data_IF_926266603293
#
_entry.id   IF_926266603293
#
_cell.length_a   1.000
_cell.length_b   1.000
_cell.length_c   1.000
_cell.angle_alpha   90.00
_cell.angle_beta   90.00
_cell.angle_gamma   90.00
#
_symmetry.space_group_name_H-M   'P 1'
#
loop_
_entity.id
_entity.type
_entity.pdbx_description
1 polymer ?
#
# COMPACT_ATOMS: atom_id res chain seq x y z
N UNK A 1 -5.62 29.72 35.86
CA UNK A 1 -4.58 28.74 35.25
C UNK A 1 -3.70 27.96 35.97
N UNK A 2 -4.54 26.78 36.34
CA UNK A 2 -3.58 25.95 37.66
C UNK A 2 -1.63 25.67 37.13
N UNK A 3 -1.21 25.85 38.09
CA UNK A 3 0.44 25.90 37.70
C UNK A 3 1.23 24.90 37.73
N UNK A 4 0.39 23.60 37.91
CA UNK A 4 0.22 22.23 37.64
C UNK A 4 0.31 21.39 36.57
N UNK A 5 -0.63 22.24 35.48
CA UNK A 5 -0.89 21.99 34.37
C UNK A 5 -0.28 22.56 33.24
N UNK A 6 0.99 24.25 33.79
CA UNK A 6 1.72 24.27 32.93
C UNK A 6 2.97 23.27 33.51
N UNK A 7 3.15 22.98 34.50
CA UNK A 7 4.32 21.93 34.87
C UNK A 7 4.00 20.78 33.81
N UNK A 8 3.14 20.04 33.81
CA UNK A 8 3.08 18.99 33.03
C UNK A 8 2.72 19.14 31.86
N UNK A 9 2.74 20.45 31.19
CA UNK A 9 3.02 20.73 29.22
C UNK A 9 4.75 21.03 29.28
N UNK A 10 4.94 21.45 30.43
CA UNK A 10 6.48 21.73 30.02
C UNK A 10 7.24 20.36 30.18
N UNK A 11 6.98 19.07 30.94
CA UNK A 11 7.46 18.11 31.22
C UNK A 11 7.29 16.94 29.48
N UNK A 12 5.91 17.27 29.38
CA UNK A 12 5.91 16.65 27.97
C UNK A 12 6.64 17.41 27.00
N UNK A 13 6.58 18.85 26.59
CA UNK A 13 7.28 18.94 25.45
C UNK A 13 8.93 18.99 25.90
N UNK A 14 9.43 18.86 26.80
CA UNK A 14 10.85 18.83 27.03
C UNK A 14 11.42 17.64 27.06
N UNK A 15 10.49 16.10 27.84
CA UNK A 15 10.77 15.19 27.16
C UNK A 15 10.99 14.42 25.82
N UNK A 16 10.22 14.92 24.89
CA UNK A 16 10.10 14.12 23.68
C UNK A 16 11.47 14.72 22.65
N UNK A 17 11.79 15.96 22.55
CA UNK A 17 13.42 15.91 21.76
C UNK A 17 14.59 14.97 22.19
N UNK A 18 14.79 14.63 23.34
CA UNK A 18 15.84 14.56 23.55
C UNK A 18 15.92 13.12 23.29
N UNK A 19 14.68 11.93 23.29
CA UNK A 19 14.77 11.13 22.81
C UNK A 19 15.31 10.75 21.27
N UNK A 20 14.49 11.78 20.21
CA UNK A 20 15.00 11.74 19.18
C UNK A 20 16.12 11.80 18.98
N UNK A 21 17.01 13.19 19.09
CA UNK A 21 18.36 13.54 19.50
C UNK A 21 19.33 13.07 19.66
N UNK A 22 19.28 11.98 21.19
CA UNK A 22 20.19 11.45 21.56
C UNK A 22 20.22 10.06 19.86
N UNK A 23 19.22 9.39 19.01
CA UNK A 23 19.73 8.51 18.33
C UNK A 23 20.31 9.32 16.88
N UNK A 24 20.16 9.89 16.51
CA UNK A 24 21.40 10.58 15.53
C UNK A 24 22.77 11.23 15.87
N UNK A 25 22.32 12.16 17.30
CA UNK A 25 24.03 12.50 18.19
C UNK A 25 25.24 10.88 18.13
N UNK A 26 24.42 10.18 18.36
CA UNK A 26 25.52 8.54 18.42
C UNK A 26 26.03 8.20 17.39
N UNK A 27 25.05 8.14 16.24
CA UNK A 27 25.29 7.76 14.52
C UNK A 27 26.68 9.03 14.08
N UNK A 28 26.40 10.15 14.43
CA UNK A 28 27.35 11.18 14.12
C UNK A 28 28.46 10.73 14.80
N UNK A 29 28.53 10.67 15.80
CA UNK A 29 29.61 10.66 17.16
C UNK A 29 30.86 9.44 16.62
N UNK A 30 29.81 8.34 16.35
CA UNK A 30 30.56 7.20 16.05
C UNK A 30 31.90 6.87 14.88
N UNK A 31 30.71 7.86 13.79
CA UNK A 31 31.51 7.88 12.16
C UNK A 31 32.59 8.80 12.83
N UNK A 32 32.53 10.02 13.35
CA UNK A 32 33.39 11.17 13.62
C UNK A 32 34.60 10.15 14.33
N UNK A 33 34.52 8.81 15.13
CA UNK A 33 35.52 8.38 15.97
C UNK A 33 36.19 7.90 15.44
N UNK A 34 35.36 6.73 13.76
CA UNK A 34 35.84 6.21 12.85
C UNK A 34 36.72 7.17 11.79
N UNK A 35 36.25 8.47 11.10
CA UNK A 35 37.10 9.17 10.55
C UNK A 35 38.57 9.83 11.16
N UNK A 36 38.15 10.01 12.74
CA UNK A 36 39.60 10.35 13.38
C UNK A 36 40.47 9.50 13.74
N UNK A 37 40.27 8.14 13.04
CA UNK A 37 40.92 7.28 13.67
C UNK A 37 41.74 6.53 12.35
N UNK A 38 40.94 6.50 11.50
CA UNK A 38 41.37 6.57 10.06
C UNK A 38 42.66 7.58 9.73
N UNK A 39 42.65 8.50 10.14
CA UNK A 39 43.32 9.78 10.17
C UNK A 39 44.47 10.03 11.45
N UNK A 40 44.55 8.88 12.15
CA UNK A 40 45.77 8.74 12.88
C UNK A 40 46.81 8.23 13.12
N UNK A 41 47.98 8.60 13.26
CA UNK A 41 49.40 8.01 13.09
C UNK A 41 49.39 7.31 14.22
N UNK A 42 49.00 5.87 14.06
CA UNK A 42 48.91 5.19 15.02
C UNK A 42 50.32 3.93 15.74
N UNK A 43 51.19 3.97 16.67
CA UNK A 43 52.11 3.45 17.06
C UNK A 43 51.91 1.96 17.15
N UNK A 44 53.00 0.77 16.37
CA UNK A 44 52.91 -0.48 16.41
C UNK A 44 52.58 -1.13 17.51
N UNK A 45 52.36 -0.09 18.54
CA UNK A 45 51.91 -1.15 19.83
C UNK A 45 50.88 -1.21 20.43
N UNK A 46 49.99 0.04 19.91
CA UNK A 46 48.98 0.33 20.03
C UNK A 46 47.88 0.08 19.27
N UNK A 47 48.58 -0.83 18.16
CA UNK A 47 47.75 -1.62 16.71
C UNK A 47 46.50 -2.34 17.21
N UNK A 48 46.85 -3.19 18.13
CA UNK A 48 45.85 -4.24 18.38
C UNK A 48 44.69 -3.82 19.03
N UNK A 49 44.96 -2.62 19.89
CA UNK A 49 43.87 -1.98 21.01
C UNK A 49 42.61 -0.79 19.99
N UNK A 50 43.66 -0.39 19.00
CA UNK A 50 43.20 0.52 18.29
C UNK A 50 41.90 -0.11 17.55
N UNK A 51 43.04 -1.27 16.13
CA UNK A 51 41.99 -2.44 15.45
C UNK A 51 40.58 -2.60 16.18
N UNK A 52 40.76 -3.13 17.54
CA UNK A 52 39.87 -3.61 17.94
C UNK A 52 38.39 -2.50 18.55
N UNK A 53 39.30 -1.52 19.05
CA UNK A 53 38.21 -0.48 19.25
C UNK A 53 37.49 0.07 17.85
N UNK A 54 38.35 -0.09 16.57
CA UNK A 54 37.43 0.57 15.69
C UNK A 54 36.35 -0.97 14.84
N UNK A 55 36.56 -1.98 15.12
CA UNK A 55 35.92 -3.14 14.64
C UNK A 55 34.81 -2.72 15.85
N UNK A 56 34.67 -2.14 17.04
CA UNK A 56 33.49 -2.23 17.80
C UNK A 56 32.86 -0.93 17.33
N UNK A 57 33.44 0.42 16.64
CA UNK A 57 32.98 1.45 16.13
C UNK A 57 32.16 0.80 14.69
N UNK A 58 32.58 -0.14 14.23
CA UNK A 58 31.90 -0.44 12.94
C UNK A 58 30.74 -2.03 13.21
N UNK A 59 30.77 -2.56 14.28
CA UNK A 59 29.77 -3.14 14.71
C UNK A 59 28.87 -2.50 15.38
N UNK A 60 28.86 -1.20 15.62
CA UNK A 60 27.71 -0.24 15.85
C UNK A 60 27.29 0.47 14.85
N UNK A 61 28.22 0.91 14.00
CA UNK A 61 27.79 1.59 12.63
C UNK A 61 26.49 0.53 11.84
N UNK A 62 27.01 -0.60 11.68
CA UNK A 62 26.14 -1.86 11.27
C UNK A 62 25.03 -2.28 12.07
N UNK A 63 24.90 -2.28 13.47
CA UNK A 63 23.66 -2.05 13.86
C UNK A 63 22.67 -0.41 13.69
N UNK A 64 23.32 0.25 13.56
CA UNK A 64 22.11 1.49 13.46
C UNK A 64 21.40 1.28 11.54
N UNK A 65 23.09 0.66 11.05
CA UNK A 65 22.01 0.49 9.68
C UNK A 65 20.86 -0.60 9.36
N UNK A 66 21.36 -1.63 10.10
CA UNK A 66 20.19 -2.63 10.17
C UNK A 66 18.42 -1.93 10.68
N UNK A 67 19.03 -1.22 12.02
CA UNK A 67 17.56 -0.86 12.73
C UNK A 67 17.20 0.15 11.27
N UNK A 68 17.60 1.20 11.00
CA UNK A 68 17.62 1.90 9.90
C UNK A 68 16.61 1.26 8.74
N UNK A 69 17.48 -0.10 8.36
CA UNK A 69 16.63 -0.95 7.44
C UNK A 69 15.85 -1.51 7.54
N UNK A 70 15.26 -1.62 9.11
CA UNK A 70 13.90 -2.15 9.90
C UNK A 70 13.02 -1.10 9.62
N UNK A 71 13.48 -0.16 10.45
CA UNK A 71 12.32 1.22 9.87
C UNK A 71 11.69 1.00 8.60
N UNK A 72 12.89 1.17 7.81
CA UNK A 72 12.36 1.21 5.84
C UNK A 72 11.02 0.48 5.57
N UNK A 73 11.75 -1.40 5.66
CA UNK A 73 11.05 -2.02 5.68
C UNK A 73 9.62 -1.77 6.15
N UNK A 74 9.69 -1.59 7.73
CA UNK A 74 7.91 -1.39 8.28
C UNK A 74 7.17 -0.06 7.54
N UNK A 75 7.75 0.74 7.61
CA UNK A 75 7.73 2.11 6.67
C UNK A 75 6.85 1.68 5.25
N UNK A 76 7.49 0.88 4.52
CA UNK A 76 7.57 0.53 3.14
C UNK A 76 6.29 -0.85 2.97
N UNK A 77 6.80 -1.52 4.19
CA UNK A 77 5.45 -2.95 3.98
C UNK A 77 4.03 -3.11 3.03
N UNK A 78 3.80 -1.74 3.17
CA UNK A 78 2.50 -1.85 2.77
C UNK A 78 2.31 -1.43 1.30
N UNK A 79 4.05 -0.97 0.59
CA UNK A 79 3.77 -0.53 -0.83
C UNK A 79 4.42 -1.85 -1.09
N UNK A 80 5.35 -2.81 -0.15
CA UNK A 80 5.60 -4.14 -0.85
C UNK A 80 4.87 -5.37 -1.60
N UNK A 81 3.47 -5.04 -0.75
CA UNK A 81 2.20 -5.99 -0.68
C UNK A 81 1.42 -5.42 -1.79
N UNK A 82 1.85 -4.29 -2.78
CA UNK A 82 1.06 -3.66 -3.60
C UNK A 82 1.70 -3.90 -5.20
N UNK A 83 3.09 -4.11 -5.14
CA UNK A 83 4.26 -4.69 -5.97
C UNK A 83 4.29 -5.83 -6.39
N UNK A 84 3.31 -6.96 -5.62
CA UNK A 84 3.11 -8.11 -5.80
C UNK A 84 2.97 -8.35 -7.13
N UNK A 85 2.97 -9.57 -7.76
CA UNK A 85 2.88 -9.70 -9.22
C UNK A 85 1.46 -10.17 -9.15
N UNK A 86 1.10 -10.99 -7.97
CA UNK A 86 -0.12 -11.75 -7.45
C UNK A 86 -1.33 -10.50 -7.64
N UNK A 87 -2.45 -11.31 -7.80
CA UNK A 87 -3.80 -10.55 -7.72
C UNK A 87 -4.63 -9.80 -6.79
N UNK A 88 -3.47 -10.35 -5.87
CA UNK A 88 -4.28 -9.78 -4.18
C UNK A 88 -4.12 -8.42 -3.82
N UNK A 89 -3.42 -7.85 -4.60
CA UNK A 89 -3.09 -6.40 -5.28
C UNK A 89 -4.54 -5.35 -5.17
N UNK A 90 -5.41 -6.28 -5.79
CA UNK A 90 -6.81 -5.99 -5.96
C UNK A 90 -7.49 -5.68 -4.51
N UNK A 91 -7.04 -6.62 -4.13
CA UNK A 91 -8.05 -6.46 -2.56
C UNK A 91 -7.57 -5.97 -1.02
N UNK A 92 -6.63 -5.24 -1.34
CA UNK A 92 -5.52 -4.95 -0.38
C UNK A 92 -5.48 -2.97 -0.69
N UNK A 93 -5.99 -2.22 0.52
CA UNK A 93 -6.55 -0.64 0.67
C UNK A 93 -5.19 -0.24 0.16
N UNK A 94 -4.98 1.16 -0.70
CA UNK A 94 -3.79 1.41 -1.67
C UNK A 94 -4.12 2.49 -0.39
N UNK A 95 -2.30 2.84 -0.11
CA UNK A 95 -1.70 3.42 1.00
C UNK A 95 -1.97 5.22 0.06
N UNK A 96 -2.28 5.90 1.11
CA UNK A 96 -2.55 7.64 0.34
C UNK A 96 -1.23 7.76 0.41
N UNK A 97 -0.02 7.53 0.81
CA UNK A 97 1.25 8.09 -0.14
C UNK A 97 1.73 7.05 -0.68
N UNK A 98 1.77 7.28 -1.94
CA UNK A 98 2.39 6.73 -2.84
C UNK A 98 3.70 7.43 -3.51
N UNK A 99 5.27 6.68 -4.01
CA UNK A 99 5.97 6.95 -4.35
C UNK A 99 6.01 7.86 -6.16
N UNK A 100 6.11 8.91 -5.89
CA UNK A 100 5.95 9.65 -7.63
C UNK A 100 5.71 8.67 -9.00
N UNK A 101 6.66 8.03 -9.25
CA UNK A 101 7.06 7.28 -9.77
C UNK A 101 6.52 5.48 -9.70
N UNK A 102 5.91 5.47 -9.16
CA UNK A 102 4.56 4.39 -8.96
C UNK A 102 3.17 4.26 -9.18
N UNK A 103 3.08 6.15 -9.38
CA UNK A 103 1.54 7.01 -9.31
C UNK A 103 0.72 5.98 -10.84
N UNK A 104 1.44 6.51 -11.68
CA UNK A 104 0.76 5.13 -13.15
C UNK A 104 0.45 4.14 -12.71
N UNK A 105 0.89 3.58 -12.09
CA UNK A 105 0.76 1.57 -12.07
C UNK A 105 -0.21 1.74 -10.86
N UNK A 106 -0.53 2.11 -9.97
CA UNK A 106 -1.37 2.41 -8.70
C UNK A 106 -2.80 3.07 -9.04
N UNK A 107 -2.88 4.04 -10.02
CA UNK A 107 -3.26 4.60 -10.91
C UNK A 107 -4.80 3.34 -11.74
N UNK A 108 -3.79 2.74 -12.20
CA UNK A 108 -4.31 1.21 -13.21
C UNK A 108 -4.37 0.25 -12.04
N UNK A 109 -3.81 -0.31 -11.04
CA UNK A 109 -4.91 -1.16 -10.30
C UNK A 109 -5.92 -0.59 -9.15
N UNK A 110 -5.74 0.62 -8.77
CA UNK A 110 -6.73 1.41 -8.33
C UNK A 110 -8.00 1.36 -9.11
N UNK A 111 -7.89 1.57 -10.61
CA UNK A 111 -8.73 1.59 -11.57
C UNK A 111 -9.82 0.11 -11.61
N UNK A 112 -8.67 -0.52 -11.92
CA UNK A 112 -9.05 -2.21 -11.76
C UNK A 112 -9.75 -2.77 -10.49
N UNK A 113 -9.54 -2.09 -9.29
CA UNK A 113 -10.20 -2.46 -8.05
C UNK A 113 -11.63 -1.90 -8.02
N UNK A 114 -11.86 -0.73 -8.72
CA UNK A 114 -12.88 0.37 -8.34
C UNK A 114 -14.19 -0.83 -9.50
N UNK A 115 -13.41 -1.11 -10.92
CA UNK A 115 -13.75 -2.07 -11.64
C UNK A 115 -14.91 -3.38 -11.05
N UNK A 116 -13.34 -3.91 -10.28
CA UNK A 116 -14.27 -4.83 -9.64
C UNK A 116 -15.32 -4.96 -8.52
N UNK A 117 -15.35 -3.84 -7.24
CA UNK A 117 -16.15 -3.46 -6.65
C UNK A 117 -17.84 -3.01 -7.17
N UNK A 118 -17.56 -2.31 -8.57
CA UNK A 118 -18.41 -2.17 -9.54
C UNK A 118 -19.70 -3.43 -9.80
N UNK A 119 -18.62 -4.10 -10.69
CA UNK A 119 -19.19 -5.80 -10.90
C UNK A 119 -19.62 -6.39 -9.97
N UNK A 120 -19.18 -6.17 -8.69
CA UNK A 120 -19.41 -6.86 -7.40
C UNK A 120 -20.71 -6.31 -6.86
N UNK A 121 -20.44 -5.59 -7.09
CA UNK A 121 -22.39 -4.28 -6.59
C UNK A 121 -23.65 -4.68 -7.13
N UNK A 122 -22.90 -4.80 -8.30
CA UNK A 122 -23.81 -5.32 -9.07
C UNK A 122 -24.42 -6.51 -9.27
N UNK A 123 -23.50 -7.62 -9.25
CA UNK A 123 -24.13 -9.30 -8.84
C UNK A 123 -24.58 -9.45 -7.35
N UNK A 124 -24.28 -8.76 -6.61
CA UNK A 124 -25.22 -8.33 -5.23
C UNK A 124 -26.44 -7.66 -5.46
N UNK A 125 -26.91 -6.82 -6.36
CA UNK A 125 -28.17 -6.01 -6.25
C UNK A 125 -28.85 -6.99 -6.80
N UNK A 126 -28.56 -8.39 -8.09
CA UNK A 126 -29.32 -8.48 -8.68
C UNK A 126 -29.55 -9.78 -8.01
N UNK A 127 -28.33 -10.30 -6.86
CA UNK A 127 -28.79 -11.71 -5.88
C UNK A 127 -29.81 -11.04 -5.23
N UNK A 128 -30.16 -9.89 -4.25
CA UNK A 128 -30.39 -9.24 -3.48
C UNK A 128 -32.19 -9.13 -4.28
N UNK A 129 -32.42 -8.79 -5.29
CA UNK A 129 -33.70 -8.97 -6.17
C UNK A 129 -34.25 -10.18 -6.60
N UNK A 130 -33.46 -11.08 -6.81
CA UNK A 130 -33.42 -12.61 -6.61
C UNK A 130 -34.15 -13.32 -5.95
N UNK A 131 -33.64 -13.08 -4.58
CA UNK A 131 -34.05 -13.03 -2.99
C UNK A 131 -35.64 -12.77 -2.60
N UNK A 132 -35.94 -11.31 -3.02
CA UNK A 132 -36.67 -10.12 -2.50
C UNK A 132 -38.13 -10.82 -3.42
N UNK A 133 -37.79 -11.33 -5.25
CA UNK A 133 -38.76 -11.86 -5.94
C UNK A 133 -38.92 -13.38 -5.63
N UNK A 134 -38.62 -14.09 -5.19
CA UNK A 134 -38.63 -15.78 -4.72
C UNK A 134 -39.19 -15.39 -3.46
N UNK A 135 -39.36 -14.47 -2.48
CA UNK A 135 -40.34 -14.30 -1.62
C UNK A 135 -41.87 -13.88 -1.72
N UNK A 136 -42.08 -12.72 -3.34
CA UNK A 136 -43.06 -11.73 -3.05
C UNK A 136 -44.02 -12.81 -4.36
N UNK A 137 -43.96 -13.92 -5.03
CA UNK A 137 -44.47 -14.02 -6.62
C UNK A 137 -44.85 -13.42 -7.27
N UNK A 138 -43.53 -12.48 -8.03
CA UNK A 138 -43.18 -11.59 -8.79
C UNK A 138 -43.30 -12.33 -10.20
N UNK A 139 -43.69 -12.41 -11.15
CA UNK A 139 -43.87 -12.57 -12.41
C UNK A 139 -42.37 -12.64 -13.20
N UNK A 140 -41.58 -13.73 -14.17
CA UNK A 140 -40.29 -13.92 -14.61
C UNK A 140 -40.52 -12.94 -14.79
N UNK A 141 -41.07 -12.07 -16.02
CA UNK A 141 -40.95 -11.10 -17.00
C UNK A 141 -40.80 -9.15 -15.95
N UNK A 142 -41.52 -9.18 -14.81
CA UNK A 142 -41.28 -7.81 -14.21
C UNK A 142 -40.03 -7.97 -13.26
N UNK A 143 -39.07 -9.33 -12.97
CA UNK A 143 -38.09 -9.88 -12.43
C UNK A 143 -36.93 -9.42 -13.51
N UNK A 144 -37.00 -9.79 -14.34
CA UNK A 144 -36.38 -9.77 -15.78
C UNK A 144 -36.04 -7.92 -15.79
N UNK A 145 -36.76 -6.88 -15.61
CA UNK A 145 -37.31 -5.90 -16.36
C UNK A 145 -36.65 -4.86 -14.66
N UNK A 146 -36.86 -5.49 -13.76
CA UNK A 146 -36.43 -4.47 -12.83
C UNK A 146 -35.01 -4.80 -12.62
N UNK A 147 -33.90 -6.10 -12.59
CA UNK A 147 -32.66 -6.57 -12.76
C UNK A 147 -32.19 -5.59 -13.88
N UNK A 148 -32.73 -5.58 -15.46
CA UNK A 148 -32.58 -4.80 -16.47
C UNK A 148 -32.41 -3.11 -15.81
N UNK A 149 -32.94 -2.94 -15.01
CA UNK A 149 -33.16 -1.16 -14.52
C UNK A 149 -31.70 -1.06 -13.73
N UNK A 150 -31.68 -2.21 -13.19
CA UNK A 150 -30.54 -2.21 -11.92
C UNK A 150 -29.13 -2.20 -12.93
N UNK A 151 -29.23 -3.18 -13.39
CA UNK A 151 -27.64 -3.17 -14.49
C UNK A 151 -27.72 -2.43 -15.66
N UNK A 152 -28.50 -1.46 -16.13
CA UNK A 152 -28.38 -0.06 -17.46
C UNK A 152 -27.49 1.27 -16.29
N UNK A 153 -27.82 1.27 -15.48
CA UNK A 153 -27.38 2.48 -15.01
C UNK A 153 -25.75 2.35 -14.24
N UNK A 154 -25.62 0.79 -13.83
CA UNK A 154 -24.68 1.07 -13.22
C UNK A 154 -23.56 0.21 -14.47
N UNK A 155 -24.00 -0.36 -15.82
CA UNK A 155 -23.31 -1.17 -16.98
C UNK A 155 -22.67 0.04 -17.40
N UNK A 156 -23.21 1.37 -17.77
CA UNK A 156 -22.27 2.46 -18.13
C UNK A 156 -21.15 3.00 -17.38
N UNK A 157 -21.22 2.96 -16.16
CA UNK A 157 -20.14 2.76 -14.93
C UNK A 157 -18.89 2.38 -15.42
N UNK A 158 -19.57 1.27 -15.27
CA UNK A 158 -18.62 -0.26 -15.70
C UNK A 158 -18.01 0.01 -17.43
N UNK A 159 -18.89 0.34 -18.39
CA UNK A 159 -18.18 0.79 -19.50
C UNK A 159 -17.42 1.66 -19.52
N UNK A 160 -17.49 2.87 -18.76
CA UNK A 160 -16.49 3.77 -18.58
C UNK A 160 -15.48 3.57 -17.80
N UNK A 161 -15.45 2.93 -17.31
CA UNK A 161 -14.22 2.23 -16.32
C UNK A 161 -13.01 1.41 -17.22
N UNK A 162 -13.67 0.43 -18.19
CA UNK A 162 -13.13 -0.14 -18.85
C UNK A 162 -12.43 0.62 -20.07
N UNK A 163 -13.02 1.76 -20.55
CA UNK A 163 -12.40 2.49 -21.47
C UNK A 163 -11.18 3.34 -20.91
N UNK A 164 -11.11 3.72 -19.80
CA UNK A 164 -10.33 4.76 -19.03
C UNK A 164 -9.18 3.93 -18.43
N UNK A 165 -9.37 2.09 -18.33
CA UNK A 165 -7.97 0.59 -18.14
C UNK A 165 -7.31 0.93 -19.32
N UNK A 166 -8.70 0.63 -20.65
CA UNK A 166 -7.96 0.26 -21.55
C UNK A 166 -7.14 1.29 -22.47
N UNK A 167 -7.38 2.90 -22.03
CA UNK A 167 -6.44 4.12 -22.33
C UNK A 167 -5.28 3.83 -21.76
N UNK A 168 -5.06 3.21 -20.53
CA UNK A 168 -3.87 3.54 -19.67
C UNK A 168 -3.18 2.28 -19.95
N UNK A 169 -1.04 2.48 -19.74
CA UNK A 169 -0.37 1.44 -19.87
C UNK A 169 -0.59 -0.01 -19.40
N UNK A 170 -0.90 -0.68 -20.01
CA UNK A 170 -1.35 -2.43 -19.59
C UNK A 170 -0.22 -3.07 -19.24
N UNK A 171 1.08 -2.34 -19.94
CA UNK A 171 2.61 -3.70 -19.65
C UNK A 171 2.76 -3.53 -18.19
N UNK A 172 2.49 -2.93 -17.29
CA UNK A 172 3.06 -2.90 -16.22
C UNK A 172 2.47 -3.74 -15.57
N UNK A 173 1.38 -4.86 -16.03
CA UNK A 173 1.05 -5.75 -15.00
C UNK A 173 1.30 -6.94 -15.23
N UNK A 174 1.28 -7.64 -14.11
CA UNK A 174 1.88 -8.78 -14.60
C UNK A 174 0.89 -10.31 -15.14
N UNK A 175 1.27 -11.19 -15.76
CA UNK A 175 0.55 -12.02 -16.62
C UNK A 175 -0.91 -12.20 -15.72
N UNK A 176 -0.51 -12.63 -14.34
CA UNK A 176 -2.02 -12.87 -13.81
C UNK A 176 -2.44 -11.75 -13.31
N UNK A 177 -2.36 -10.74 -13.10
CA UNK A 177 -3.13 -9.45 -13.20
C UNK A 177 -3.66 -8.93 -14.15
N UNK A 178 -3.08 -9.24 -15.64
CA UNK A 178 -3.53 -9.12 -16.98
C UNK A 178 -4.88 -9.94 -17.07
N UNK A 179 -4.47 -11.43 -16.52
CA UNK A 179 -5.44 -12.22 -17.00
C UNK A 179 -6.77 -12.11 -15.65
N UNK A 180 -6.68 -11.72 -14.90
CA UNK A 180 -8.00 -11.09 -13.90
C UNK A 180 -8.43 -9.90 -14.76
N UNK A 181 -7.91 -9.35 -14.91
CA UNK A 181 -8.46 -8.18 -15.95
C UNK A 181 -9.15 -8.87 -16.96
N UNK A 182 -8.60 -9.24 -18.01
CA UNK A 182 -8.94 -9.82 -19.01
C UNK A 182 -8.38 -11.34 -19.29
N UNK A 183 -8.96 -12.37 -19.42
CA UNK A 183 -10.50 -12.19 -19.60
C UNK A 183 -11.60 -11.83 -18.21
N UNK A 184 -10.51 -12.32 -17.33
CA UNK A 184 -11.16 -12.78 -15.72
C UNK A 184 -12.89 -11.76 -15.62
N UNK A 185 -12.66 -10.18 -15.52
CA UNK A 185 -13.27 -9.19 -15.22
C UNK A 185 -14.06 -8.94 -16.34
N UNK A 186 -13.73 -9.16 -17.32
CA UNK A 186 -14.77 -9.13 -18.81
C UNK A 186 -15.81 -9.82 -18.77
N UNK A 187 -15.26 -11.29 -18.98
CA UNK A 187 -16.21 -12.01 -18.79
C UNK A 187 -17.52 -12.09 -17.74
N UNK A 188 -17.19 -12.10 -16.30
CA UNK A 188 -18.06 -11.09 -15.65
C UNK A 188 -18.84 -10.65 -15.86
N UNK A 189 -18.20 -9.65 -16.67
CA UNK A 189 -19.80 -8.42 -17.27
C UNK A 189 -20.18 -9.06 -18.23
N UNK A 190 -19.60 -9.58 -18.80
CA UNK A 190 -20.94 -10.07 -20.28
C UNK A 190 -21.52 -11.38 -19.91
N UNK A 191 -21.81 -12.01 -18.64
CA UNK A 191 -22.94 -12.69 -18.03
C UNK A 191 -24.12 -12.07 -17.57
N UNK A 192 -23.53 -10.49 -17.59
CA UNK A 192 -24.83 -9.13 -17.48
C UNK A 192 -25.74 -8.97 -18.22
N UNK A 193 -25.38 -10.10 -19.77
CA UNK A 193 -26.02 -9.63 -21.18
C UNK A 193 -26.93 -10.09 -21.23
N UNK A 194 -27.42 -11.69 -20.51
CA UNK A 194 -27.96 -12.82 -20.29
C UNK A 194 -29.53 -11.72 -19.76
N UNK A 195 -29.62 -11.24 -18.99
CA UNK A 195 -30.79 -10.34 -18.64
C UNK A 195 -31.14 -9.35 -19.79
N UNK A 196 -30.51 -9.40 -20.51
CA UNK A 196 -31.01 -8.13 -21.83
C UNK A 196 -31.52 -9.34 -23.40
N UNK A 197 -31.41 -10.36 -23.58
CA UNK A 197 -31.77 -11.70 -23.82
C UNK A 197 -33.13 -11.60 -23.44
#
# INVERSE_FOLDING_TARGET
>A
MNRFVLFLIVLMTAGLPVYAQNHTDNELDVRNRITRRDTADIKKKDLVDTLTVQVADYKLLVEFLEKRLEALHKKHAKTDSLLTADVSVFYHPIPDSIPFCLKPYYELVRKIMDLRMNIEGVEKKIKDTEKLTSNTQINEEDWKELVRKIIDSDMMKINDIFTAIDSMNLSSLSPAQAEFYKPGLTERYNKFLIYFE
#
